data_IF_887178168421
#
_entry.id   IF_887178168421
#
_cell.length_a   1.000
_cell.length_b   1.000
_cell.length_c   1.000
_cell.angle_alpha   90.00
_cell.angle_beta   90.00
_cell.angle_gamma   90.00
#
_symmetry.space_group_name_H-M   'P 1'
#
loop_
_entity.id
_entity.type
_entity.pdbx_description
1 polymer ?
#
# COMPACT_ATOMS: atom_id res chain seq x y z
N UNK A 1 -18.12 13.64 7.52
CA UNK A 1 -16.93 13.38 6.56
C UNK A 1 -16.50 14.27 5.57
N UNK A 2 -17.00 14.29 3.98
CA UNK A 2 -16.81 14.73 2.72
C UNK A 2 -16.29 16.26 2.85
N UNK A 3 -17.55 16.92 3.36
CA UNK A 3 -17.48 18.10 3.67
C UNK A 3 -15.95 19.04 4.26
N UNK A 4 -15.00 18.36 5.30
CA UNK A 4 -13.61 18.09 5.66
C UNK A 4 -12.92 17.95 4.93
N UNK A 5 -12.20 18.91 4.43
CA UNK A 5 -11.11 18.58 3.34
C UNK A 5 -9.76 18.46 4.21
N UNK A 6 -9.66 18.34 4.94
CA UNK A 6 -8.39 17.47 5.98
C UNK A 6 -8.66 15.60 5.47
N UNK A 7 -10.08 15.26 6.12
CA UNK A 7 -9.90 13.76 6.35
C UNK A 7 -9.82 13.43 5.06
N UNK A 8 -10.72 13.98 3.59
CA UNK A 8 -10.71 13.87 2.53
C UNK A 8 -9.49 13.72 1.88
N UNK A 9 -8.63 15.04 2.10
CA UNK A 9 -7.09 14.92 1.62
C UNK A 9 -6.46 13.60 1.71
N UNK A 10 -6.32 13.38 3.35
CA UNK A 10 -5.67 11.87 3.78
C UNK A 10 -5.57 10.84 3.15
N UNK A 11 -7.42 11.04 3.17
CA UNK A 11 -7.91 9.47 1.97
C UNK A 11 -7.13 9.70 0.21
N UNK A 12 -7.51 10.75 0.03
CA UNK A 12 -7.07 11.27 -1.44
C UNK A 12 -5.49 10.73 -1.80
N UNK A 13 -4.87 11.39 -0.94
CA UNK A 13 -3.29 11.12 -0.27
C UNK A 13 -2.84 9.43 -0.46
N UNK A 14 -3.47 8.66 0.47
CA UNK A 14 -3.32 6.93 1.04
C UNK A 14 -4.32 6.48 -0.80
N UNK A 15 -5.00 6.94 -1.09
CA UNK A 15 -5.32 6.22 -2.88
C UNK A 15 -4.03 6.73 -3.96
N UNK A 16 -3.78 7.86 -3.46
CA UNK A 16 -2.34 8.26 -4.63
C UNK A 16 -1.33 7.29 -4.24
N UNK A 17 -0.82 7.53 -3.19
CA UNK A 17 0.17 6.46 -3.30
C UNK A 17 -0.05 4.85 -3.00
N UNK A 18 -1.23 4.40 -2.91
CA UNK A 18 -1.25 2.76 -3.42
C UNK A 18 -1.20 3.06 -4.98
N UNK A 19 -1.62 3.82 -5.71
CA UNK A 19 -1.68 4.05 -7.37
C UNK A 19 0.34 3.80 -7.70
N UNK A 20 0.66 4.87 -7.37
CA UNK A 20 1.89 5.12 -7.08
C UNK A 20 3.07 3.91 -6.86
N UNK A 21 2.59 3.17 -5.91
CA UNK A 21 3.28 1.86 -5.85
C UNK A 21 2.80 0.78 -6.45
N UNK A 22 1.73 0.81 -6.49
CA UNK A 22 1.58 -0.57 -7.80
C UNK A 22 2.07 0.04 -9.16
N UNK A 23 2.32 1.29 -9.88
CA UNK A 23 3.30 1.74 -10.90
C UNK A 23 4.67 1.15 -10.33
N UNK A 24 5.61 1.57 -9.27
CA UNK A 24 6.76 1.31 -8.83
C UNK A 24 7.02 -0.14 -9.38
N UNK A 25 6.02 -0.77 -8.70
CA UNK A 25 6.54 -2.41 -8.51
C UNK A 25 5.82 -2.99 -9.42
N UNK A 26 5.02 -2.75 -10.43
CA UNK A 26 4.80 -3.17 -11.92
C UNK A 26 6.45 -2.70 -13.03
N UNK A 27 6.83 -1.89 -12.61
CA UNK A 27 8.23 -1.34 -13.24
C UNK A 27 9.29 -2.65 -12.65
N UNK A 28 9.42 -2.53 -11.39
CA UNK A 28 10.68 -3.30 -11.12
C UNK A 28 10.28 -5.23 -11.10
N UNK A 29 9.25 -5.28 -10.96
CA UNK A 29 8.99 -6.90 -11.06
C UNK A 29 9.05 -7.59 -12.20
N UNK A 30 10.32 -8.67 -12.24
CA UNK A 30 10.60 -9.49 -13.53
C UNK A 30 8.81 -10.07 -13.44
N UNK A 31 8.51 -10.81 -15.03
CA UNK A 31 7.10 -11.26 -15.41
C UNK A 31 7.22 -13.09 -14.69
N UNK A 32 7.83 -13.26 -14.07
CA UNK A 32 7.70 -14.84 -13.29
C UNK A 32 6.36 -15.54 -12.72
N UNK A 33 6.06 -16.22 -12.84
CA UNK A 33 5.06 -17.10 -11.94
C UNK A 33 5.45 -17.79 -10.79
N UNK A 34 5.44 -16.97 -9.39
CA UNK A 34 6.06 -17.55 -8.47
C UNK A 34 5.67 -17.02 -7.40
N UNK A 35 5.80 -17.49 -5.99
CA UNK A 35 5.59 -17.19 -4.68
C UNK A 35 6.65 -15.94 -4.48
N UNK A 36 6.83 -15.03 -3.83
CA UNK A 36 7.59 -13.99 -2.86
C UNK A 36 8.38 -14.67 -2.10
N UNK A 37 9.48 -15.16 -2.90
CA UNK A 37 10.63 -15.99 -1.84
C UNK A 37 11.57 -14.92 -2.21
N UNK A 38 12.49 -14.51 -1.13
CA UNK A 38 13.48 -14.06 -1.13
C UNK A 38 15.03 -14.97 -1.34
N UNK A 39 15.27 -15.06 -2.72
CA UNK A 39 16.63 -16.02 -2.94
C UNK A 39 17.65 -15.27 -2.83
N UNK A 40 18.80 -16.21 -2.37
CA UNK A 40 19.85 -15.76 -1.78
C UNK A 40 20.89 -16.45 -3.05
N UNK A 41 21.23 -15.98 -4.33
CA UNK A 41 22.06 -15.93 -5.36
C UNK A 41 23.37 -16.71 -4.84
N UNK A 42 24.07 -17.03 -3.96
CA UNK A 42 25.44 -17.41 -3.75
C UNK A 42 26.53 -17.34 -5.33
N UNK A 43 25.94 -17.43 -6.32
CA UNK A 43 26.84 -17.60 -7.74
C UNK A 43 27.13 -16.16 -8.05
N UNK A 44 25.77 -14.92 -7.75
CA UNK A 44 26.26 -13.81 -8.31
C UNK A 44 25.59 -13.00 -7.41
N UNK A 45 25.79 -13.44 -6.09
CA UNK A 45 26.29 -13.08 -4.69
C UNK A 45 25.08 -11.34 -4.33
N UNK A 46 24.21 -11.96 -5.10
CA UNK A 46 22.81 -11.07 -4.97
C UNK A 46 21.74 -11.59 -4.32
N UNK A 47 20.73 -10.42 -3.61
CA UNK A 47 19.60 -11.19 -3.15
C UNK A 47 18.49 -10.75 -4.14
N UNK A 48 17.86 -11.80 -4.68
CA UNK A 48 16.63 -11.37 -5.65
C UNK A 48 15.33 -11.31 -4.44
N UNK A 49 14.16 -10.73 -4.95
CA UNK A 49 13.09 -10.95 -4.55
C UNK A 49 12.58 -11.72 -5.69
N UNK A 50 12.20 -12.95 -5.54
CA UNK A 50 11.52 -13.61 -6.98
C UNK A 50 9.77 -13.79 -6.40
N UNK A 51 9.11 -13.06 -7.28
CA UNK A 51 7.63 -12.93 -6.77
C UNK A 51 6.59 -12.66 -8.26
N UNK A 52 5.74 -13.43 -8.19
CA UNK A 52 4.94 -13.25 -9.44
C UNK A 52 3.78 -12.21 -8.62
N UNK A 53 3.53 -11.87 -10.34
CA UNK A 53 1.94 -10.86 -10.48
C UNK A 53 0.96 -10.95 -9.52
N UNK A 54 0.59 -12.70 -9.49
CA UNK A 54 -0.71 -13.19 -8.51
C UNK A 54 -0.31 -12.65 -6.72
N UNK A 55 1.04 -12.46 -6.11
CA UNK A 55 1.00 -11.98 -5.28
C UNK A 55 0.86 -10.65 -5.02
N UNK A 56 1.42 -9.77 -5.86
CA UNK A 56 0.96 -7.93 -5.73
C UNK A 56 -0.13 -8.28 -6.18
N UNK A 57 -0.94 -8.65 -6.95
CA UNK A 57 -2.42 -8.68 -7.28
C UNK A 57 -3.26 -8.82 -5.55
N UNK A 58 -2.55 -9.75 -4.79
CA UNK A 58 -3.48 -10.13 -3.47
C UNK A 58 -2.80 -8.70 -2.63
N UNK A 59 -1.55 -8.32 -2.21
CA UNK A 59 -1.08 -7.46 -1.93
C UNK A 59 -2.34 -6.13 -1.96
N UNK A 60 -2.25 -5.78 -3.15
CA UNK A 60 -2.82 -4.57 -3.55
C UNK A 60 -4.38 -4.65 -3.17
N UNK A 61 -5.18 -5.71 -3.53
CA UNK A 61 -6.61 -6.05 -2.98
C UNK A 61 -6.17 -5.81 -1.75
N UNK A 62 -5.51 -6.78 -0.29
CA UNK A 62 -6.02 -6.25 1.00
C UNK A 62 -5.61 -4.71 1.30
N UNK A 63 -4.59 -4.03 0.38
CA UNK A 63 -4.28 -2.69 1.19
C UNK A 63 -6.07 -1.81 0.67
N UNK A 64 -6.08 -1.89 -0.85
CA UNK A 64 -7.59 -1.44 -0.98
C UNK A 64 -8.98 -2.08 -0.20
N UNK A 65 -9.29 -2.92 0.20
CA UNK A 65 -9.96 -3.22 1.27
C UNK A 65 -9.66 -2.74 2.66
N UNK A 66 -8.58 -2.88 2.81
CA UNK A 66 -8.60 -2.00 4.25
C UNK A 66 -8.95 -0.15 4.27
N UNK A 67 -8.54 0.12 2.99
CA UNK A 67 -8.51 2.00 2.55
C UNK A 67 -10.23 2.34 2.79
N UNK A 68 -11.17 0.64 1.86
CA UNK A 68 -12.47 0.95 2.31
C UNK A 68 -12.57 0.67 3.89
N UNK A 69 -12.71 0.02 4.01
CA UNK A 69 -12.97 -0.20 5.69
C UNK A 69 -12.91 1.06 6.42
N UNK A 70 -11.49 1.45 6.47
CA UNK A 70 -11.09 2.95 6.97
C UNK A 70 -12.02 4.03 6.74
N UNK A 71 -12.28 4.10 5.18
CA UNK A 71 -12.85 5.12 5.02
C UNK A 71 -14.76 5.23 5.55
N UNK A 72 -15.07 3.69 5.13
CA UNK A 72 -16.19 3.43 6.36
C UNK A 72 -16.73 3.61 7.35
N UNK A 73 -15.11 3.50 8.20
CA UNK A 73 -15.17 3.50 9.69
C UNK A 73 -15.02 5.11 10.06
N UNK A 74 -14.24 5.42 9.43
CA UNK A 74 -13.52 7.06 9.43
C UNK A 74 -15.51 7.99 9.21
N UNK A 75 -16.21 7.52 8.43
CA UNK A 75 -17.07 8.29 8.14
C UNK A 75 -18.05 8.20 9.10
N UNK A 76 -18.56 6.93 9.74
CA UNK A 76 -19.74 6.63 11.01
C UNK A 76 -18.81 6.98 12.07
N UNK A 77 -17.75 7.25 12.68
CA UNK A 77 -17.32 7.65 13.70
C UNK A 77 -17.35 9.33 13.57
N UNK A 78 -17.18 9.57 12.46
CA UNK A 78 -17.24 11.38 12.63
C UNK A 78 -18.42 12.01 12.97
N UNK A 79 -19.25 11.71 13.30
CA UNK A 79 -20.48 12.68 13.57
C UNK A 79 -20.46 12.23 14.90
N UNK A 80 -19.82 10.88 15.48
CA UNK A 80 -19.51 11.14 17.05
C UNK A 80 -18.60 11.44 17.82
N UNK A 81 -17.10 11.22 16.92
CA UNK A 81 -16.26 11.81 17.41
C UNK A 81 -15.29 12.13 16.39
N UNK A 82 -15.15 13.47 15.82
CA UNK A 82 -14.29 13.91 14.86
C UNK A 82 -12.72 14.01 15.22
N UNK A 83 -11.83 13.38 16.41
CA UNK A 83 -10.48 13.10 16.73
C UNK A 83 -10.59 11.90 16.07
N UNK A 84 -11.36 10.87 16.64
CA UNK A 84 -11.46 9.62 16.32
C UNK A 84 -11.23 9.59 15.01
N UNK A 85 -11.94 10.39 13.97
CA UNK A 85 -12.16 10.19 12.87
C UNK A 85 -10.69 10.46 11.56
N UNK A 86 -10.19 11.85 12.56
CA UNK A 86 -8.53 11.58 12.05
C UNK A 86 -7.47 11.08 12.33
N UNK A 87 -8.22 9.95 13.70
CA UNK A 87 -6.98 8.97 13.65
C UNK A 87 -6.65 8.03 12.82
N UNK A 88 -7.71 7.49 12.42
CA UNK A 88 -7.87 6.59 11.68
C UNK A 88 -7.17 7.39 10.27
N UNK A 89 -7.98 8.30 9.38
CA UNK A 89 -7.67 8.40 8.43
C UNK A 89 -5.97 8.73 8.15
N UNK A 90 -5.47 9.33 9.67
CA UNK A 90 -3.64 10.07 9.31
C UNK A 90 -3.12 8.12 9.45
N UNK A 91 -4.04 7.24 10.46
CA UNK A 91 -2.89 6.12 10.13
C UNK A 91 -3.29 5.18 8.71
N UNK A 92 -4.46 5.55 8.32
CA UNK A 92 -4.15 4.73 6.60
C UNK A 92 -3.33 5.48 6.08
N UNK A 93 -3.17 6.95 5.95
CA UNK A 93 -2.13 7.51 5.13
C UNK A 93 -0.63 6.67 5.67
N UNK A 94 -0.39 6.34 6.96
CA UNK A 94 0.76 6.12 7.48
C UNK A 94 1.12 4.74 6.88
N UNK A 95 0.26 3.72 6.76
CA UNK A 95 0.30 2.61 6.40
C UNK A 95 0.45 2.57 5.19
N UNK A 96 -0.36 3.57 4.19
CA UNK A 96 -0.17 3.74 2.57
C UNK A 96 1.62 4.24 2.11
N UNK A 97 1.76 5.00 3.17
CA UNK A 97 3.08 5.47 3.08
C UNK A 97 4.31 3.84 3.14
N UNK A 98 4.25 3.69 4.32
CA UNK A 98 4.95 2.81 4.36
C UNK A 98 5.05 1.55 3.41
N UNK A 99 3.75 1.56 2.82
CA UNK A 99 3.29 0.42 1.55
C UNK A 99 4.01 0.96 0.10
N UNK A 100 4.17 2.16 0.11
CA UNK A 100 4.89 3.21 -0.70
C UNK A 100 6.77 2.63 -0.71
N UNK A 101 7.14 2.78 0.70
CA UNK A 101 8.25 2.70 0.82
C UNK A 101 8.88 1.22 0.42
N UNK A 102 8.09 -0.29 0.89
CA UNK A 102 8.30 -1.11 0.66
C UNK A 102 8.20 -1.33 -0.87
N UNK A 103 7.28 -0.86 -1.56
CA UNK A 103 7.50 -0.76 -2.88
C UNK A 103 8.46 -0.77 -3.54
N UNK A 104 8.95 0.58 -3.43
CA UNK A 104 10.09 1.08 -4.04
C UNK A 104 11.56 0.06 -3.18
N UNK A 105 11.36 -0.27 -2.04
CA UNK A 105 12.59 -1.03 -1.76
C UNK A 105 12.45 -2.39 -2.47
N UNK A 106 11.42 -3.07 -2.76
CA UNK A 106 11.38 -4.33 -3.55
C UNK A 106 11.62 -4.21 -4.95
N UNK A 107 11.50 -2.97 -5.49
CA UNK A 107 11.83 -2.61 -6.87
C UNK A 107 13.22 -2.06 -7.10
N UNK A 108 13.83 -1.45 -6.12
CA UNK A 108 15.59 -1.67 -5.94
C UNK A 108 16.46 -2.82 -5.97
N UNK A 109 15.83 -3.74 -4.98
CA UNK A 109 16.18 -5.20 -5.07
C UNK A 109 16.20 -5.88 -5.92
N UNK A 110 15.45 -5.97 -7.01
CA UNK A 110 15.61 -6.51 -8.47
C UNK A 110 15.87 -5.90 -9.18
#
# INVERSE_FOLDING_TARGET
>A
MFKDKIILSLFVGSILLIILSSIVISLGLPVGTGALIIRFDNYHNQVDLVGGLSVLGLILGLMIAILVINLFLSHQVYERDKTISYIIALGNLVVSIFFFFASIAITLIN
#
